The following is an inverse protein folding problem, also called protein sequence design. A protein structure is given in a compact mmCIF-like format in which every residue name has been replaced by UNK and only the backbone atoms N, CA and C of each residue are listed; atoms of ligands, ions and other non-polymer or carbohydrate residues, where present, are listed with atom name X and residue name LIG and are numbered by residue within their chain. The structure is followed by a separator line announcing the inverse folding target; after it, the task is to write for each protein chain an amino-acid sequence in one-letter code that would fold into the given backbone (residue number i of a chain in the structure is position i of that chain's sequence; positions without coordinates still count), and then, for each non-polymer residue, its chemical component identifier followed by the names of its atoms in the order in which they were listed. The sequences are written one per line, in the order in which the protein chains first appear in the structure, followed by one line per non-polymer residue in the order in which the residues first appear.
data_IF_116336797562
#
_entry.id   IF_116336797562
#
_cell.length_a   1.000
_cell.length_b   1.000
_cell.length_c   1.000
_cell.angle_alpha   90.00
_cell.angle_beta   90.00
_cell.angle_gamma   90.00
#
_symmetry.space_group_name_H-M   'P 1'
#
loop_
_entity.id
_entity.type
_entity.pdbx_description
1 polymer ?
#
# COMPACT_ATOMS: atom_id res chain seq x y z
N UNK A 1 10.62 -2.71 -38.00
CA UNK A 1 10.83 -2.94 -37.17
C UNK A 1 9.27 -3.17 -36.39
N UNK A 2 8.79 -4.61 -35.93
CA UNK A 2 7.16 -4.60 -35.74
C UNK A 2 7.39 -4.06 -34.24
N UNK A 3 6.41 -2.92 -34.11
CA UNK A 3 5.71 -2.29 -32.90
C UNK A 3 4.23 -3.04 -32.33
N UNK A 4 4.13 -3.72 -31.19
CA UNK A 4 2.71 -3.68 -30.98
C UNK A 4 2.53 -2.81 -29.47
N UNK A 5 0.92 -2.71 -29.19
CA UNK A 5 0.53 -1.93 -27.83
C UNK A 5 -0.38 -3.21 -27.60
N UNK A 6 0.02 -2.95 -26.14
CA UNK A 6 -0.96 -4.21 -25.22
C UNK A 6 -1.34 -3.32 -23.94
N UNK A 7 -2.73 -3.71 -24.56
CA UNK A 7 -3.54 -3.14 -23.07
C UNK A 7 -3.68 -4.70 -22.14
N UNK A 8 -3.14 -4.15 -20.41
CA UNK A 8 -3.37 -5.57 -19.45
C UNK A 8 -4.16 -4.45 -18.48
N UNK A 9 -4.83 -5.42 -17.87
CA UNK A 9 -6.20 -4.81 -17.28
C UNK A 9 -6.40 -6.02 -16.06
N UNK A 10 -5.72 -5.20 -14.52
CA UNK A 10 -5.55 -6.39 -13.59
C UNK A 10 -6.61 -5.72 -12.73
N UNK A 11 -7.98 -7.11 -12.35
CA UNK A 11 -8.62 -6.79 -11.23
C UNK A 11 -8.55 -7.20 -9.65
N UNK A 12 -8.30 -6.51 -8.73
CA UNK A 12 -7.84 -6.90 -7.30
C UNK A 12 -9.01 -6.52 -6.36
N UNK A 13 -9.21 -7.57 -5.64
CA UNK A 13 -9.90 -7.31 -4.26
C UNK A 13 -9.01 -7.04 -2.76
N UNK A 14 -9.71 -6.02 -2.48
CA UNK A 14 -8.67 -5.57 -1.42
C UNK A 14 -9.76 -5.66 -0.08
N UNK A 15 -9.54 -6.59 1.05
CA UNK A 15 -10.28 -7.06 1.99
C UNK A 15 -9.34 -5.79 3.40
N UNK A 16 -10.13 -5.65 4.22
CA UNK A 16 -9.76 -4.61 5.06
C UNK A 16 -10.51 -4.97 6.41
N UNK A 17 -9.21 -5.29 7.39
CA UNK A 17 -9.92 -6.06 8.79
C UNK A 17 -9.51 -4.53 9.62
N UNK A 18 -10.82 -4.60 10.40
CA UNK A 18 -10.72 -3.62 11.37
C UNK A 18 -9.46 -4.14 12.57
N UNK A 19 -8.55 -3.17 12.69
CA UNK A 19 -7.74 -3.50 13.90
C UNK A 19 -8.41 -2.98 15.45
N UNK A 20 -9.04 -3.93 16.02
CA UNK A 20 -9.00 -4.08 17.50
C UNK A 20 -7.91 -4.94 18.37
N UNK A 21 -8.18 -4.17 19.42
CA UNK A 21 -6.90 -4.73 20.86
C UNK A 21 -7.29 -6.78 20.82
N UNK A 22 -8.51 -6.75 20.47
CA UNK A 22 -8.57 -8.47 20.69
C UNK A 22 -7.61 -9.05 19.51
N UNK A 23 -7.94 -8.75 17.84
CA UNK A 23 -7.20 -8.58 16.98
C UNK A 23 -5.92 -9.17 16.66
N UNK A 24 -5.44 -7.78 17.48
CA UNK A 24 -3.69 -7.58 17.92
C UNK A 24 -3.58 -8.77 18.94
N UNK A 25 -4.25 -9.09 20.04
CA UNK A 25 -3.99 -9.97 20.85
C UNK A 25 -3.69 -11.32 19.89
N UNK A 26 -4.50 -11.41 19.20
CA UNK A 26 -4.73 -12.99 18.71
C UNK A 26 -3.89 -13.06 17.53
N UNK A 27 -3.25 -11.83 16.94
CA UNK A 27 -2.15 -11.59 15.76
C UNK A 27 -0.81 -12.33 16.49
N UNK A 28 -0.94 -11.39 17.61
CA UNK A 28 0.60 -11.93 18.12
C UNK A 28 0.69 -13.24 19.31
N UNK A 29 -0.41 -13.65 19.36
CA UNK A 29 -0.39 -14.67 20.38
C UNK A 29 -0.38 -15.80 19.56
N UNK A 30 0.66 -15.84 18.76
CA UNK A 30 1.05 -16.82 17.08
C UNK A 30 2.28 -16.78 17.82
N UNK A 31 3.02 -15.80 17.24
CA UNK A 31 4.37 -15.50 17.49
C UNK A 31 4.99 -16.83 19.32
N UNK A 32 6.03 -17.24 18.99
CA UNK A 32 7.00 -17.58 19.71
C UNK A 32 7.40 -16.93 21.11
N UNK A 33 7.66 -15.49 20.76
CA UNK A 33 7.40 -14.50 21.89
C UNK A 33 6.38 -13.74 22.57
N UNK A 34 5.58 -14.12 22.03
CA UNK A 34 3.94 -13.79 22.73
C UNK A 34 3.93 -12.82 23.79
N UNK A 35 4.25 -13.59 24.86
CA UNK A 35 4.81 -13.24 26.89
C UNK A 35 5.83 -12.35 26.22
N UNK A 36 6.71 -12.03 25.64
CA UNK A 36 7.75 -10.61 26.04
C UNK A 36 6.57 -9.36 25.00
N UNK A 37 6.61 -10.04 23.63
CA UNK A 37 5.62 -8.88 23.16
C UNK A 37 4.66 -7.83 24.37
N UNK A 38 3.84 -8.73 24.80
CA UNK A 38 2.91 -8.59 25.57
C UNK A 38 3.14 -8.45 26.55
N UNK A 39 3.96 -8.16 27.38
CA UNK A 39 5.11 -8.01 28.77
C UNK A 39 6.02 -6.33 28.18
N UNK A 40 5.94 -6.21 27.12
CA UNK A 40 6.70 -5.25 26.82
C UNK A 40 5.09 -3.60 26.73
N UNK A 41 5.29 -2.59 27.28
CA UNK A 41 4.45 -1.83 27.50
C UNK A 41 4.37 -1.00 26.06
N UNK A 42 5.68 -0.63 25.44
CA UNK A 42 6.15 -0.06 24.30
C UNK A 42 5.23 -0.52 23.07
N UNK A 43 5.81 -2.17 23.29
CA UNK A 43 4.98 -2.59 21.40
C UNK A 43 3.54 -2.36 21.55
N UNK A 44 2.70 -2.50 23.09
CA UNK A 44 1.62 -2.65 22.98
C UNK A 44 1.01 -0.91 22.43
N UNK A 45 1.61 -0.34 23.61
CA UNK A 45 0.88 1.42 23.01
C UNK A 45 1.12 1.56 21.46
N UNK A 46 2.13 1.01 20.77
CA UNK A 46 2.41 1.33 19.50
C UNK A 46 1.36 0.72 18.51
N UNK A 47 1.14 -0.81 19.05
CA UNK A 47 -0.31 -1.19 18.59
C UNK A 47 -1.31 -0.56 18.25
N UNK A 48 -1.74 0.33 19.74
CA UNK A 48 -2.67 1.16 20.07
C UNK A 48 -2.61 2.35 18.99
N UNK A 49 -1.50 2.77 19.14
CA UNK A 49 -0.78 4.23 17.90
C UNK A 49 -1.77 3.87 16.75
N UNK A 50 -1.59 2.57 16.32
CA UNK A 50 -1.87 1.82 15.06
C UNK A 50 -3.41 1.47 14.22
N UNK A 51 -3.83 1.48 15.59
CA UNK A 51 -5.31 1.04 15.67
C UNK A 51 -6.23 2.89 15.20
N UNK A 52 -5.74 3.96 15.95
CA UNK A 52 -5.87 5.04 15.39
C UNK A 52 -5.53 5.56 14.33
N UNK A 53 -4.27 5.50 13.90
CA UNK A 53 -3.90 5.55 12.36
C UNK A 53 -4.41 5.01 11.14
N UNK A 54 -5.12 4.07 11.92
CA UNK A 54 -6.19 3.04 10.74
C UNK A 54 -7.44 3.73 10.50
N UNK A 55 -8.03 4.42 11.75
CA UNK A 55 -9.20 5.45 11.31
C UNK A 55 -8.92 6.09 11.27
N UNK A 56 -7.91 7.09 10.87
CA UNK A 56 -7.31 8.59 10.23
C UNK A 56 -7.49 7.45 8.74
N UNK A 57 -6.83 6.78 8.51
CA UNK A 57 -6.76 6.33 7.19
C UNK A 57 -8.04 6.22 6.81
N UNK A 58 -8.61 5.36 7.03
CA UNK A 58 -10.11 5.28 6.82
C UNK A 58 -10.99 6.11 6.50
N UNK A 59 -10.74 7.01 7.41
CA UNK A 59 -11.89 8.30 7.20
C UNK A 59 -11.28 9.52 6.35
N UNK A 60 -10.05 9.60 5.51
CA UNK A 60 -9.73 10.10 4.48
C UNK A 60 -9.99 9.50 3.32
N UNK A 61 -10.85 9.81 2.30
CA UNK A 61 -10.80 9.18 0.94
C UNK A 61 -9.57 9.13 0.35
N UNK A 62 -9.35 10.35 0.28
CA UNK A 62 -7.64 10.41 -0.68
C UNK A 62 -7.03 9.47 -0.31
N UNK A 63 -5.94 9.38 1.14
CA UNK A 63 -5.29 8.68 1.19
C UNK A 63 -5.59 7.02 1.33
N UNK A 64 -6.88 6.94 1.99
CA UNK A 64 -7.34 5.17 1.58
C UNK A 64 -7.33 5.05 0.48
N UNK A 65 -8.28 5.95 -0.56
CA UNK A 65 -7.78 5.21 -2.04
C UNK A 65 -6.37 5.14 -2.42
N UNK A 66 -5.24 5.98 -1.81
CA UNK A 66 -3.66 5.88 -2.47
C UNK A 66 -3.44 4.38 -1.70
N UNK A 67 -3.42 4.35 -0.43
CA UNK A 67 -3.27 3.10 0.50
C UNK A 67 -3.69 1.42 -0.34
N UNK A 68 -5.14 1.41 -0.91
CA UNK A 68 -5.19 0.81 -1.57
C UNK A 68 -4.89 0.39 -3.30
N UNK A 69 -4.36 1.60 -3.40
CA UNK A 69 -3.41 1.14 -4.57
C UNK A 69 -2.06 0.70 -3.97
N UNK A 70 -1.77 1.29 -3.54
CA UNK A 70 -0.08 0.85 -2.78
C UNK A 70 -0.57 -1.30 -2.87
N UNK A 71 -1.66 -1.20 -1.69
CA UNK A 71 -1.79 -2.84 -1.20
C UNK A 71 -1.70 -3.62 -2.82
N UNK A 72 -2.80 -2.69 -3.71
CA UNK A 72 -2.55 -3.72 -5.42
C UNK A 72 -1.57 -3.76 -5.75
N UNK A 73 -0.49 -2.51 -5.80
CA UNK A 73 -0.09 -2.33 -6.44
C UNK A 73 1.80 -3.52 -6.19
N UNK A 74 1.54 -3.36 -4.70
CA UNK A 74 2.52 -4.76 -4.26
C UNK A 74 1.85 -5.88 -4.57
N UNK A 75 1.29 -6.56 -4.47
CA UNK A 75 0.48 -7.55 -5.01
C UNK A 75 0.61 -8.04 -6.65
N UNK A 76 1.37 -7.39 -7.01
CA UNK A 76 1.68 -7.72 -8.66
C UNK A 76 3.03 -7.78 -8.76
N UNK A 77 3.78 -6.76 -8.15
CA UNK A 77 5.28 -6.90 -7.62
C UNK A 77 5.55 -6.08 -6.70
N UNK A 78 6.42 -7.26 -5.53
CA UNK A 78 6.60 -7.19 -4.10
C UNK A 78 7.96 -6.26 -3.77
N UNK A 79 8.40 -5.71 -5.47
CA UNK A 79 9.43 -5.08 -5.76
C UNK A 79 8.94 -3.11 -5.28
N UNK A 80 9.33 -2.55 -4.76
CA UNK A 80 8.51 -1.22 -4.41
C UNK A 80 9.37 -0.29 -5.19
N UNK A 81 10.64 -0.87 -5.78
CA UNK A 81 11.24 -0.35 -7.08
C UNK A 81 10.17 -0.35 -9.03
N UNK A 82 9.32 -1.35 -8.24
CA UNK A 82 8.34 -1.71 -9.95
C UNK A 82 7.98 -0.53 -10.71
N UNK A 83 8.08 -0.19 -11.74
CA UNK A 83 7.76 0.46 -12.10
C UNK A 83 5.49 0.43 -12.63
N UNK A 84 5.59 -0.31 -12.06
CA UNK A 84 3.90 -0.78 -11.80
C UNK A 84 3.75 0.16 -10.50
N UNK A 85 4.29 0.47 -9.57
CA UNK A 85 4.25 0.93 -8.52
C UNK A 85 4.31 2.72 -8.83
N UNK A 86 5.86 3.23 -9.74
CA UNK A 86 5.83 4.00 -10.23
C UNK A 86 4.71 4.72 -10.87
N UNK A 87 4.11 3.93 -11.80
CA UNK A 87 3.26 4.65 -12.31
C UNK A 87 2.16 4.87 -11.91
N UNK A 88 1.63 4.29 -10.63
CA UNK A 88 0.62 4.63 -9.64
C UNK A 88 0.83 5.66 -8.43
N UNK A 89 2.00 6.10 -8.72
CA UNK A 89 2.97 7.43 -7.88
C UNK A 89 2.25 6.70 -6.34
N UNK A 90 3.00 5.45 -6.22
CA UNK A 90 2.60 4.37 -4.76
C UNK A 90 4.49 3.44 -5.00
N UNK A 91 5.13 4.35 -5.55
CA UNK A 91 6.75 3.87 -5.83
C UNK A 91 7.45 4.53 -4.92
N UNK A 92 8.97 3.50 -4.94
CA UNK A 92 9.66 3.97 -4.30
C UNK A 92 9.83 3.57 -2.50
N UNK A 93 11.10 3.68 -2.07
CA UNK A 93 11.60 3.23 -1.02
C UNK A 93 10.44 3.79 0.75
N UNK A 94 9.61 4.72 0.28
CA UNK A 94 9.35 5.64 1.10
C UNK A 94 7.41 5.63 0.64
N UNK A 95 6.95 4.81 0.01
CA UNK A 95 6.04 5.03 -0.76
C UNK A 95 4.48 4.72 0.39
N UNK A 96 4.81 3.97 1.27
CA UNK A 96 3.90 3.84 2.14
C UNK A 96 3.88 5.21 3.20
N UNK A 97 5.21 5.57 3.39
CA UNK A 97 5.30 6.45 4.29
C UNK A 97 4.79 7.93 3.45
N UNK A 98 4.85 7.81 2.57
CA UNK A 98 4.26 9.15 1.71
C UNK A 98 3.09 9.59 1.96
N UNK A 99 2.19 7.94 2.01
CA UNK A 99 0.85 8.28 2.37
C UNK A 99 0.26 8.15 3.78
N UNK A 100 1.29 7.99 4.59
CA UNK A 100 0.53 7.84 5.95
C UNK A 100 1.30 9.05 6.84
N UNK A 101 2.29 9.75 6.40
CA UNK A 101 2.78 10.95 6.91
C UNK A 101 1.83 12.37 7.17
N UNK A 102 1.09 12.35 6.05
CA UNK A 102 0.21 13.67 6.42
C UNK A 102 -0.81 12.90 7.35
N UNK A 103 -1.35 12.13 7.50
CA UNK A 103 -2.18 11.85 8.10
C UNK A 103 -2.13 11.85 10.21
N UNK A 104 -1.08 11.71 9.86
CA UNK A 104 -0.24 11.99 11.40
C UNK A 104 -0.81 13.29 12.08
N UNK A 105 -0.71 14.44 11.77
CA UNK A 105 -1.01 15.82 12.03
C UNK A 105 -2.56 15.82 12.38
N UNK A 106 -3.94 14.99 12.05
CA UNK A 106 -4.58 14.48 12.65
C UNK A 106 -4.84 13.42 13.77
N UNK A 107 -3.94 12.68 14.26
CA UNK A 107 -3.64 11.48 15.53
C UNK A 107 -3.50 13.29 16.55
N UNK A 108 -3.52 12.29 17.96
CA UNK A 108 -3.28 13.35 19.15
C UNK A 108 -1.40 13.90 19.19
N UNK A 109 -1.55 14.71 19.85
CA UNK A 109 0.04 14.99 19.41
C UNK A 109 0.80 14.50 20.01
N UNK A 110 1.11 13.32 20.88
CA UNK A 110 1.72 12.18 21.07
C UNK A 110 2.12 11.34 20.24
N UNK A 111 0.72 11.26 19.47
CA UNK A 111 1.29 9.98 18.49
C UNK A 111 1.63 10.81 17.49
N UNK A 112 1.58 12.01 17.31
CA UNK A 112 1.88 12.50 16.08
C UNK A 112 3.28 12.76 16.48
N UNK A 113 3.73 13.34 17.29
CA UNK A 113 5.40 13.30 17.52
C UNK A 113 5.75 11.87 17.31
N UNK A 114 5.49 11.01 17.76
CA UNK A 114 6.01 9.38 17.86
C UNK A 114 6.01 8.95 16.19
N UNK A 115 5.17 9.17 15.56
CA UNK A 115 5.08 8.78 14.11
C UNK A 115 6.29 9.68 13.21
N UNK A 116 6.09 10.96 13.40
CA UNK A 116 7.23 11.85 12.93
C UNK A 116 8.54 11.34 13.08
N UNK A 117 9.00 11.01 14.56
CA UNK A 117 9.83 10.81 15.09
C UNK A 117 10.72 9.19 13.92
N UNK A 118 9.82 8.33 14.32
CA UNK A 118 10.13 6.76 13.15
C UNK A 118 10.18 7.42 12.03
N UNK A 119 9.36 8.70 11.56
CA UNK A 119 9.52 8.96 9.91
C UNK A 119 10.68 9.63 9.79
N UNK A 120 11.24 10.42 10.26
CA UNK A 120 12.88 11.12 10.49
C UNK A 120 13.79 9.41 10.82
N UNK A 121 13.75 8.94 11.55
CA UNK A 121 14.72 7.70 11.52
C UNK A 121 14.39 6.61 10.70
N UNK A 122 13.78 6.47 9.94
CA UNK A 122 13.39 5.47 8.53
C UNK A 122 12.91 4.49 9.03
N UNK A 123 12.30 4.27 10.43
CA UNK A 123 12.26 2.96 10.76
C UNK A 123 10.61 2.65 10.78
N UNK A 124 9.72 3.61 10.44
CA UNK A 124 8.26 3.59 10.15
C UNK A 124 7.50 2.63 10.03
N UNK A 125 8.01 2.04 8.60
CA UNK A 125 7.40 0.21 8.23
C UNK A 125 7.87 -0.82 9.18
N UNK A 126 8.47 -0.90 9.89
CA UNK A 126 8.90 -1.70 11.00
C UNK A 126 7.61 -1.61 11.86
N UNK A 127 7.37 -0.17 12.45
CA UNK A 127 6.83 -0.08 13.45
C UNK A 127 5.16 0.11 12.24
N UNK A 128 4.62 0.14 11.76
CA UNK A 128 3.15 -0.18 11.03
C UNK A 128 2.67 -1.11 10.09
N UNK A 129 3.79 -2.55 10.43
CA UNK A 129 3.23 -3.55 9.92
C UNK A 129 1.85 -4.07 10.48
N UNK A 130 1.49 -3.92 11.33
CA UNK A 130 0.24 -4.16 11.88
C UNK A 130 -1.14 -3.36 10.93
N UNK A 131 -0.80 -2.19 10.81
CA UNK A 131 -1.45 -1.70 9.85
C UNK A 131 -1.89 -1.72 8.65
N UNK A 132 -0.60 -2.40 8.17
CA UNK A 132 0.06 -3.32 6.81
C UNK A 132 -1.06 -4.23 6.43
N UNK A 133 -0.81 -5.56 7.55
CA UNK A 133 -1.19 -6.60 7.59
C UNK A 133 -2.87 -6.85 7.90
N UNK A 134 -3.51 -5.58 8.25
CA UNK A 134 -4.94 -5.00 7.83
C UNK A 134 -5.17 -5.21 6.82
N UNK A 135 -4.58 -4.46 6.01
CA UNK A 135 -4.85 -4.82 3.82
C UNK A 135 -4.63 -6.25 3.87
N UNK A 136 -5.58 -6.32 2.98
CA UNK A 136 -5.31 -7.86 2.09
C UNK A 136 -5.54 -7.78 0.72
N UNK A 137 -4.56 -7.69 -0.21
CA UNK A 137 -5.24 -7.40 -1.66
C UNK A 137 -4.78 -8.38 -2.24
N UNK A 138 -5.69 -8.90 -3.50
CA UNK A 138 -5.68 -10.44 -4.08
C UNK A 138 -5.86 -9.84 -5.52
N UNK A 139 -4.66 -10.03 -6.35
CA UNK A 139 -5.36 -10.48 -7.70
C UNK A 139 -6.51 -11.74 -8.08
N UNK A 140 -7.70 -10.88 -8.49
CA UNK A 140 -8.69 -11.77 -8.70
C UNK A 140 -8.60 -12.27 -10.34
N UNK A 141 -8.11 -11.57 -11.32
CA UNK A 141 -7.99 -11.53 -12.73
C UNK A 141 -7.27 -10.94 -13.55
N UNK A 142 -6.63 -10.86 -14.54
CA UNK A 142 -5.84 -10.85 -15.38
C UNK A 142 -6.29 -10.75 -16.90
N UNK A 143 -6.48 -9.93 -17.76
CA UNK A 143 -6.68 -10.30 -19.32
C UNK A 143 -5.45 -8.89 -19.79
N UNK A 144 -5.08 -9.57 -21.21
CA UNK A 144 -4.03 -8.64 -21.85
C UNK A 144 -4.79 -8.72 -23.06
N UNK A 145 -4.95 -7.83 -23.42
CA UNK A 145 -5.07 -7.29 -25.17
C UNK A 145 -4.03 -6.95 -25.69
N UNK A 146 -4.15 -6.74 -27.57
CA UNK A 146 -3.49 -5.99 -28.18
C UNK A 146 -4.76 -5.26 -28.52
N UNK A 147 -4.14 -4.01 -28.08
CA UNK A 147 -4.90 -2.88 -28.77
C UNK A 147 -4.14 -2.90 -30.26
N UNK A 148 -4.57 -3.27 -31.59
CA UNK A 148 -4.40 -2.95 -32.86
C UNK A 148 -4.53 -1.20 -32.98
N UNK A 149 -3.21 -0.50 -33.00
CA UNK A 149 -3.45 0.51 -34.10
C UNK A 149 -3.91 0.68 -35.54
N UNK A 150 -5.32 0.89 -35.76
CA UNK A 150 -5.58 1.17 -36.78
C UNK A 150 -4.41 2.06 -37.76
N UNK A 151 -4.49 1.34 -38.86
CA UNK A 151 -2.94 2.44 -39.85
C UNK A 151 -2.82 3.83 -39.78
N UNK A 152 -2.02 4.76 -39.57
CA UNK A 152 -1.46 5.73 -40.21
C UNK A 152 -1.12 5.29 -41.81
N UNK A 153 -2.15 5.56 -42.24
CA UNK A 153 -1.86 6.16 -43.73
C UNK A 153 -1.26 7.09 -43.99
N UNK A 154 -0.47 7.20 -44.82
CA UNK A 154 -0.57 7.44 -45.99
C UNK A 154 0.83 6.90 -46.89
N UNK A 155 0.94 5.56 -47.60
CA UNK A 155 2.05 5.16 -48.90
C UNK A 155 1.58 5.44 -50.26
N UNK A 156 1.48 7.21 -50.48
CA UNK A 156 1.07 7.53 -51.54
C UNK A 156 1.92 6.61 -52.67
N UNK A 157 1.71 5.38 -52.81
CA UNK A 157 1.89 4.83 -54.49
C UNK A 157 1.67 5.64 -55.52
N UNK A 158 2.28 6.95 -56.16
CA UNK A 158 1.64 7.51 -57.54
C UNK A 158 3.03 7.07 -58.21
N UNK A 159 2.59 5.77 -58.96
CA UNK A 159 2.75 5.16 -60.45
C UNK A 159 1.97 5.79 -61.39
N UNK A 160 2.08 6.73 -61.87
CA UNK A 160 2.13 7.17 -63.68
C UNK A 160 2.20 8.54 -63.94
#
# INVERSE_FOLDING_TARGET
MLKKRLRMVLNFEVEVEELTEEGLHLHYGRYANYEELVADRECWENARRQIRLQRVLLEDEEAFRKYLTYVAAVEVDDSNDSRICEVFGVGGDRAEEDILEPLFSRLCKEDEIFYRELSEEGILFDNTEALSRSFRGRLTRAALEEISSVAEGSFNYQTE
#
